data_IF_850704249584
#
_entry.id   IF_850704249584
#
_cell.length_a   1.000
_cell.length_b   1.000
_cell.length_c   1.000
_cell.angle_alpha   90.00
_cell.angle_beta   90.00
_cell.angle_gamma   90.00
#
_symmetry.space_group_name_H-M   'P 1'
#
loop_
_entity.id
_entity.type
_entity.pdbx_description
1 polymer ?
#
# COMPACT_ATOMS: atom_id res chain seq x y z
N UNK A 1 -2.51 -13.39 2.64
CA UNK A 1 -3.42 -11.96 2.23
C UNK A 1 -3.60 -11.18 3.20
N UNK A 2 -3.50 -11.63 4.59
CA UNK A 2 -3.41 -10.91 5.87
C UNK A 2 -2.14 -9.67 5.69
N UNK A 3 -1.21 -10.24 5.71
CA UNK A 3 0.54 -9.73 5.71
C UNK A 3 0.62 -8.95 4.07
N UNK A 4 -0.25 -9.21 3.40
CA UNK A 4 -0.24 -8.25 1.83
C UNK A 4 -1.00 -7.15 2.62
N UNK A 5 -1.75 -7.51 3.87
CA UNK A 5 -2.95 -5.72 4.26
C UNK A 5 -2.06 -5.20 4.92
N UNK A 6 -1.31 -5.65 6.08
CA UNK A 6 -0.45 -5.24 7.47
C UNK A 6 0.58 -4.28 6.44
N UNK A 7 1.16 -5.18 5.27
CA UNK A 7 2.33 -4.48 4.95
C UNK A 7 1.91 -3.17 4.11
N UNK A 8 1.01 -3.61 3.12
CA UNK A 8 0.53 -1.91 2.36
C UNK A 8 -0.24 -1.13 3.48
N UNK A 9 -0.49 -1.51 4.42
CA UNK A 9 -1.44 -0.14 5.51
C UNK A 9 -0.43 0.20 6.59
N UNK A 10 0.87 -0.32 6.53
CA UNK A 10 1.89 -0.28 7.28
C UNK A 10 2.63 0.78 6.51
N UNK A 11 3.23 0.34 5.18
CA UNK A 11 3.76 1.94 4.62
C UNK A 11 3.29 2.92 4.10
N UNK A 12 1.82 2.72 3.85
CA UNK A 12 1.19 3.82 3.36
C UNK A 12 1.03 4.76 4.54
N UNK A 13 0.45 4.44 5.74
CA UNK A 13 -0.06 5.22 6.73
C UNK A 13 1.73 5.69 7.41
N UNK A 14 2.87 5.02 7.59
CA UNK A 14 4.44 5.69 7.30
C UNK A 14 5.05 6.56 6.60
N UNK A 15 4.76 6.33 5.42
CA UNK A 15 4.86 7.00 4.39
C UNK A 15 3.72 8.76 4.55
N UNK A 16 2.84 8.49 4.79
CA UNK A 16 1.84 9.62 4.96
C UNK A 16 2.59 10.38 6.03
N UNK A 17 2.45 9.74 7.47
CA UNK A 17 2.69 10.23 8.66
C UNK A 17 3.91 11.10 8.58
N UNK A 18 5.01 10.77 8.09
CA UNK A 18 6.42 11.62 7.83
C UNK A 18 6.33 12.60 6.54
N UNK A 19 5.66 12.52 5.80
CA UNK A 19 5.44 13.38 4.46
C UNK A 19 4.94 14.67 5.39
N UNK A 20 4.51 14.90 6.08
CA UNK A 20 4.23 15.67 6.52
C UNK A 20 5.06 16.85 7.42
N UNK A 21 5.51 16.35 8.36
CA UNK A 21 6.79 16.89 9.17
C UNK A 21 7.76 17.20 7.71
N UNK A 22 8.33 16.25 6.79
CA UNK A 22 9.03 16.54 5.39
C UNK A 22 9.18 18.11 5.07
N UNK A 23 7.32 18.30 4.58
CA UNK A 23 6.98 19.21 4.00
C UNK A 23 6.83 20.25 4.97
N UNK A 24 6.75 20.57 5.79
CA UNK A 24 6.59 21.27 7.01
C UNK A 24 7.95 22.00 7.19
N UNK A 25 9.07 20.99 7.45
CA UNK A 25 10.37 21.40 7.80
C UNK A 25 11.22 22.10 6.12
N UNK A 26 12.39 22.30 7.27
CA UNK A 26 13.54 22.63 5.97
C UNK A 26 13.90 20.79 5.26
N UNK A 27 14.09 21.32 3.35
CA UNK A 27 14.11 22.25 2.78
C UNK A 27 13.08 23.45 2.56
N UNK A 28 11.46 22.34 3.00
CA UNK A 28 10.70 23.23 1.85
C UNK A 28 9.73 23.96 2.92
N UNK A 29 9.85 24.03 4.10
CA UNK A 29 9.02 25.03 4.72
C UNK A 29 7.83 25.39 4.09
N UNK A 30 6.65 24.16 3.65
CA UNK A 30 5.04 24.62 3.20
C UNK A 30 4.46 25.12 4.48
N UNK A 31 3.76 25.74 4.08
CA UNK A 31 2.39 26.12 5.69
C UNK A 31 1.68 24.87 5.05
N UNK A 32 1.08 24.55 6.40
CA UNK A 32 -0.12 23.26 6.68
C UNK A 32 -1.35 23.09 5.47
N UNK A 33 -1.66 24.53 4.84
CA UNK A 33 -2.99 24.52 4.11
C UNK A 33 -2.05 24.02 2.78
N UNK A 34 -0.90 24.12 2.32
CA UNK A 34 -0.25 23.70 1.14
C UNK A 34 -0.08 22.09 1.25
N UNK A 35 0.46 22.16 2.54
CA UNK A 35 1.14 20.33 2.75
C UNK A 35 -0.72 19.58 2.52
N UNK A 36 -1.69 20.51 3.06
CA UNK A 36 -3.41 19.78 3.15
C UNK A 36 -3.99 19.62 1.66
N UNK A 37 -2.93 20.42 0.81
CA UNK A 37 -3.63 20.59 -0.70
C UNK A 37 -2.90 19.60 -1.24
N UNK A 38 -1.58 19.41 -0.96
CA UNK A 38 -0.89 18.32 -1.53
C UNK A 38 -1.62 16.73 -0.82
N UNK A 39 -2.23 16.70 0.09
CA UNK A 39 -2.73 15.25 0.31
C UNK A 39 -4.02 15.06 -0.55
N UNK A 40 -4.40 16.34 -1.29
CA UNK A 40 -6.12 16.09 -2.47
C UNK A 40 -5.25 14.65 -3.20
N UNK A 41 -3.77 14.59 -3.38
CA UNK A 41 -3.54 13.38 -4.07
C UNK A 41 -4.48 11.87 -3.59
N UNK A 42 -4.74 12.06 -2.69
CA UNK A 42 -6.25 10.75 -2.04
C UNK A 42 -6.64 10.74 -3.15
N UNK A 43 -7.32 11.40 -3.65
CA UNK A 43 -8.17 11.54 -4.81
C UNK A 43 -7.78 10.33 -6.16
N UNK A 44 -6.61 10.17 -6.34
CA UNK A 44 -5.90 9.38 -6.68
C UNK A 44 -6.61 7.42 -6.66
N UNK A 45 -7.10 7.67 -5.11
CA UNK A 45 -7.21 6.44 -4.99
C UNK A 45 -8.56 5.74 -4.94
N UNK A 46 -9.24 6.83 -5.28
CA UNK A 46 -10.70 6.46 -5.66
C UNK A 46 -10.44 5.88 -7.03
N UNK A 47 -10.12 6.53 -8.19
CA UNK A 47 -9.88 5.75 -9.53
C UNK A 47 -9.26 4.57 -9.31
N UNK A 48 -8.15 4.95 -8.59
CA UNK A 48 -7.42 3.30 -8.66
C UNK A 48 -7.63 2.30 -7.73
N UNK A 49 -8.95 2.68 -7.09
CA UNK A 49 -9.51 1.23 -6.28
C UNK A 49 -10.05 0.46 -7.55
N UNK A 50 -11.12 1.36 -8.49
CA UNK A 50 -11.87 0.71 -9.15
C UNK A 50 -11.34 0.04 -10.58
N UNK A 51 -10.14 1.11 -10.94
CA UNK A 51 -9.78 0.62 -12.26
C UNK A 51 -8.51 -0.55 -12.01
N UNK A 52 -7.79 -0.92 -11.07
CA UNK A 52 -7.23 -1.94 -10.51
C UNK A 52 -7.93 -2.93 -10.12
N UNK A 53 -8.73 -3.06 -9.55
CA UNK A 53 -9.65 -4.23 -9.39
C UNK A 53 -10.17 -4.78 -10.26
N UNK A 54 -10.51 -3.76 -11.44
CA UNK A 54 -11.36 -4.17 -12.65
C UNK A 54 -10.31 -5.11 -13.17
N UNK A 55 -9.17 -4.64 -13.66
CA UNK A 55 -7.75 -5.08 -14.42
C UNK A 55 -7.44 -6.62 -13.95
N UNK A 56 -7.60 -6.56 -12.19
CA UNK A 56 -7.35 -7.71 -11.48
C UNK A 56 -8.55 -9.14 -11.73
N UNK A 57 -9.75 -8.47 -12.17
CA UNK A 57 -10.39 -9.81 -12.48
C UNK A 57 -9.67 -9.84 -14.20
N UNK A 58 -9.62 -9.28 -15.18
CA UNK A 58 -9.07 -9.70 -16.32
C UNK A 58 -7.79 -10.10 -16.71
N UNK A 59 -6.74 -9.16 -15.41
CA UNK A 59 -4.66 -9.84 -15.75
C UNK A 59 -4.40 -11.46 -15.07
N UNK A 60 -5.39 -10.96 -13.88
CA UNK A 60 -5.47 -11.85 -12.59
C UNK A 60 -4.81 -11.28 -11.33
N UNK A 61 -5.14 -11.57 -10.58
CA UNK A 61 -5.00 -10.74 -8.80
C UNK A 61 -3.87 -10.90 -8.50
N UNK A 62 -2.89 -11.80 -8.73
CA UNK A 62 -1.54 -11.97 -8.43
C UNK A 62 -0.21 -11.15 -9.11
N UNK A 63 -0.55 -11.65 -10.05
CA UNK A 63 -0.38 -10.36 -11.52
C UNK A 63 -0.40 -8.86 -10.86
N UNK A 64 -1.74 -8.11 -10.73
CA UNK A 64 -2.09 -6.77 -10.01
C UNK A 64 -1.50 -6.46 -8.58
N UNK A 65 -1.29 -7.64 -7.92
CA UNK A 65 -1.15 -7.23 -6.71
C UNK A 65 0.64 -6.93 -6.93
N UNK A 66 1.48 -7.52 -7.28
CA UNK A 66 2.82 -7.48 -7.41
C UNK A 66 3.19 -6.24 -8.10
N UNK A 67 2.14 -5.79 -8.97
CA UNK A 67 2.55 -4.53 -9.74
C UNK A 67 1.94 -3.35 -8.67
N UNK A 68 0.82 -3.43 -7.75
CA UNK A 68 0.65 -2.59 -7.06
C UNK A 68 1.75 -2.35 -6.02
N UNK A 69 2.54 -3.69 -5.48
CA UNK A 69 3.85 -3.10 -4.77
C UNK A 69 4.90 -2.45 -5.29
N UNK A 70 5.18 -2.95 -6.73
CA UNK A 70 6.26 -2.25 -7.61
C UNK A 70 5.62 -0.87 -7.98
N UNK A 71 4.24 -0.24 -8.03
CA UNK A 71 4.33 1.16 -8.18
C UNK A 71 4.38 1.63 -6.41
N UNK A 72 4.06 0.83 -5.41
CA UNK A 72 4.47 1.77 -4.29
C UNK A 72 5.77 1.87 -4.39
N UNK A 73 6.99 0.94 -4.36
CA UNK A 73 8.03 1.08 -4.57
C UNK A 73 8.61 2.26 -4.89
N UNK A 74 8.18 2.03 -6.38
CA UNK A 74 8.74 3.40 -7.13
C UNK A 74 8.27 4.87 -6.88
N UNK A 75 6.78 4.91 -6.01
CA UNK A 75 6.46 5.80 -5.59
C UNK A 75 7.51 6.53 -4.27
N UNK A 76 7.55 5.38 -3.86
CA UNK A 76 9.03 5.72 -2.55
C UNK A 76 10.10 6.12 -3.29
N UNK A 77 11.07 5.87 -4.19
CA UNK A 77 11.95 5.85 -4.71
C UNK A 77 11.77 7.47 -5.36
N UNK A 78 10.75 8.11 -6.04
CA UNK A 78 10.44 9.62 -6.51
C UNK A 78 10.28 10.03 -5.62
N UNK A 79 9.88 10.17 -4.33
CA UNK A 79 9.63 11.18 -2.79
C UNK A 79 11.06 10.77 -2.42
N UNK A 80 12.47 10.22 -2.71
CA UNK A 80 13.73 10.47 -2.19
C UNK A 80 14.22 11.46 -2.83
N UNK A 81 13.75 12.02 -3.94
CA UNK A 81 14.29 12.97 -5.44
C UNK A 81 13.37 14.45 -4.41
N UNK A 82 15.03 15.41 -4.78
CA UNK A 82 14.75 16.73 -3.85
C UNK A 82 13.37 17.81 -4.40
N UNK A 83 13.29 17.88 -5.46
CA UNK A 83 12.16 18.59 -6.37
C UNK A 83 10.70 18.49 -5.73
N UNK A 84 10.01 19.53 -5.15
CA UNK A 84 8.48 19.16 -4.75
C UNK A 84 8.24 18.07 -5.85
N UNK A 85 7.67 18.64 -7.13
CA UNK A 85 7.06 18.13 -8.27
C UNK A 85 7.04 16.60 -8.21
N UNK A 86 8.33 15.91 -7.91
CA UNK A 86 8.70 14.63 -7.85
C UNK A 86 8.15 13.86 -6.39
N UNK A 87 8.61 14.48 -5.27
CA UNK A 87 7.47 14.35 -4.26
C UNK A 87 6.40 14.29 -4.35
N UNK A 88 5.83 15.04 -4.75
CA UNK A 88 3.96 15.06 -5.06
C UNK A 88 3.78 13.72 -5.94
N UNK A 89 4.60 13.52 -7.15
CA UNK A 89 4.50 12.43 -8.43
C UNK A 89 4.68 10.94 -7.58
N UNK A 90 5.85 10.98 -6.34
CA UNK A 90 5.85 9.75 -5.52
C UNK A 90 4.70 9.67 -4.82
N UNK A 91 4.15 10.75 -4.07
CA UNK A 91 2.96 10.26 -3.50
C UNK A 91 1.49 10.27 -4.28
N UNK A 92 1.79 10.66 -5.18
CA UNK A 92 0.64 9.96 -6.30
C UNK A 92 0.36 8.51 -6.80
N UNK A 93 2.17 8.11 -7.13
CA UNK A 93 1.90 7.31 -7.52
C UNK A 93 2.23 6.15 -6.78
N UNK A 94 2.31 5.92 -5.36
CA UNK A 94 2.22 5.30 -3.99
C UNK A 94 1.10 5.44 -3.95
N UNK A 95 0.08 6.19 -3.66
CA UNK A 95 -1.18 6.24 -3.66
C UNK A 95 -2.11 4.89 -4.18
N UNK A 96 -2.06 5.49 -5.53
CA UNK A 96 -2.72 4.75 -6.79
C UNK A 96 -2.24 3.31 -6.23
N UNK A 97 -0.62 2.90 -6.36
CA UNK A 97 -0.56 1.31 -5.51
C UNK A 97 -1.22 0.90 -4.85
N UNK A 98 -1.19 1.92 -3.46
CA UNK A 98 -1.75 1.38 -2.38
C UNK A 98 -3.06 0.88 -2.37
N UNK A 99 -4.02 2.04 -2.93
CA UNK A 99 -5.53 1.97 -2.80
C UNK A 99 -5.81 0.51 -4.53
N UNK A 100 -5.38 0.25 -5.03
CA UNK A 100 -5.20 -1.10 -5.78
C UNK A 100 -4.68 -2.21 -5.39
N UNK A 101 -4.18 -1.95 -4.51
CA UNK A 101 -3.30 -3.71 -3.88
C UNK A 101 -4.39 -3.65 -2.82
N UNK A 102 -5.05 -2.72 -2.20
CA UNK A 102 -5.98 -2.95 -0.89
C UNK A 102 -7.20 -3.42 -1.62
N UNK A 103 -7.62 -3.04 -2.99
CA UNK A 103 -9.21 -2.97 -3.21
C UNK A 103 -9.09 -4.53 -3.50
N UNK A 104 -7.80 -4.68 -4.40
CA UNK A 104 -7.36 -6.30 -4.70
C UNK A 104 -7.43 -7.26 -3.85
N UNK A 105 -6.66 -7.13 -2.54
CA UNK A 105 -6.67 -8.51 -1.24
C UNK A 105 -7.82 -8.11 -0.74
N UNK A 106 -8.15 -6.67 -0.02
CA UNK A 106 -9.60 -7.36 0.55
C UNK A 106 -10.97 -7.96 -0.24
N UNK A 107 -10.87 -8.04 -1.62
CA UNK A 107 -12.09 -8.61 -2.47
C UNK A 107 -11.63 -10.17 -2.86
N UNK A 108 -10.04 -10.25 -2.77
CA UNK A 108 -9.57 -11.57 -3.06
C UNK A 108 -9.82 -12.64 -1.43
N UNK A 109 -9.71 -11.56 -0.14
CA UNK A 109 -9.83 -12.05 1.05
C UNK A 109 -11.44 -12.86 1.29
N UNK A 110 -12.38 -11.80 0.64
CA UNK A 110 -13.98 -12.46 0.38
C UNK A 110 -14.21 -12.76 -0.40
N UNK A 111 -13.72 -12.87 -1.65
CA UNK A 111 -14.54 -14.64 -2.30
C UNK A 111 -13.71 -15.67 -1.93
N UNK A 112 -12.14 -15.77 -1.25
CA UNK A 112 -11.64 -17.34 -0.69
C UNK A 112 -12.49 -17.59 0.50
N UNK A 113 -12.73 -16.66 1.33
CA UNK A 113 -13.57 -17.03 2.57
C UNK A 113 -14.62 -18.04 2.29
N UNK A 114 -15.32 -18.23 1.37
CA UNK A 114 -16.81 -18.89 1.49
C UNK A 114 -17.93 -18.20 1.80
N UNK A 115 -18.31 -19.20 3.19
CA UNK A 115 -19.56 -18.58 3.91
C UNK A 115 -18.74 -18.18 5.24
N UNK A 116 -17.61 -17.94 5.51
CA UNK A 116 -17.15 -17.21 7.07
C UNK A 116 -16.34 -16.01 6.07
N UNK A 117 -16.76 -15.07 5.16
CA UNK A 117 -16.73 -13.19 4.55
C UNK A 117 -16.71 -12.63 5.42
N UNK A 118 -18.02 -12.43 6.87
CA UNK A 118 -17.08 -11.19 7.79
C UNK A 118 -16.36 -11.68 8.49
N UNK A 119 -15.70 -13.08 9.04
CA UNK A 119 -15.20 -13.16 10.05
C UNK A 119 -13.32 -13.41 9.45
N UNK A 120 -13.22 -13.34 7.96
CA UNK A 120 -12.69 -13.39 7.27
C UNK A 120 -11.66 -11.61 6.69
N UNK A 121 -12.86 -10.95 6.84
CA UNK A 121 -12.94 -9.55 6.68
C UNK A 121 -12.32 -8.25 7.72
N UNK A 122 -13.27 -9.18 8.84
CA UNK A 122 -12.70 -8.51 10.48
C UNK A 122 -11.32 -8.26 10.39
N UNK A 123 -11.30 -10.12 10.17
CA UNK A 123 -9.42 -10.43 10.50
C UNK A 123 -8.65 -9.68 9.52
N UNK A 124 -8.73 -9.53 8.17
CA UNK A 124 -7.80 -8.65 7.70
C UNK A 124 -8.07 -7.01 7.64
N UNK A 125 -9.33 -6.72 8.34
CA UNK A 125 -9.31 -5.59 8.63
C UNK A 125 -8.25 -5.41 10.06
N UNK A 126 -8.38 -6.28 10.74
CA UNK A 126 -7.67 -6.24 12.28
C UNK A 126 -5.67 -6.09 11.88
N UNK A 127 -5.19 -7.39 10.61
CA UNK A 127 -3.98 -7.30 10.51
C UNK A 127 -3.64 -5.86 9.60
N UNK A 128 -4.60 -5.36 8.62
CA UNK A 128 -4.36 -4.13 8.02
C UNK A 128 -3.91 -2.81 8.78
N UNK A 129 -5.27 -2.71 10.62
CA UNK A 129 -5.27 -1.71 11.37
C UNK A 129 -3.54 -1.77 12.32
N UNK A 130 -3.49 -3.24 12.41
CA UNK A 130 -2.17 -3.19 13.10
C UNK A 130 -1.04 -3.13 12.41
N UNK A 131 -0.82 -3.57 11.10
CA UNK A 131 0.00 -2.29 10.35
C UNK A 131 0.12 -1.15 10.13
N UNK A 132 -0.64 -0.56 10.29
CA UNK A 132 -0.51 1.22 10.45
C UNK A 132 -0.25 1.25 11.90
N UNK A 133 -0.48 0.77 12.85
CA UNK A 133 0.02 1.24 14.47
C UNK A 133 1.30 0.65 14.55
N UNK A 134 1.82 -0.57 13.86
CA UNK A 134 3.22 -1.23 14.10
C UNK A 134 4.35 -0.27 13.12
N UNK A 135 3.99 -0.29 11.87
CA UNK A 135 4.33 0.53 11.71
C UNK A 135 4.74 2.08 11.31
N UNK A 136 3.54 2.49 11.18
CA UNK A 136 3.69 4.10 11.86
C UNK A 136 4.20 4.32 13.08
N UNK A 137 4.39 3.86 14.04
CA UNK A 137 5.31 3.64 15.22
C UNK A 137 6.39 3.32 14.95
N UNK A 138 6.61 2.59 14.51
CA UNK A 138 7.92 1.95 14.22
C UNK A 138 8.92 3.26 13.30
N UNK A 139 8.11 3.91 12.01
CA UNK A 139 8.61 4.91 11.18
C UNK A 139 9.38 6.07 12.04
N UNK A 140 8.63 6.11 13.18
CA UNK A 140 9.61 7.69 13.96
C UNK A 140 10.84 6.97 14.25
N UNK A 141 11.57 5.93 14.96
CA UNK A 141 13.23 5.52 14.89
C UNK A 141 13.88 5.96 13.76
N UNK A 142 12.82 5.31 12.66
CA UNK A 142 13.28 5.75 10.72
C UNK A 142 13.80 7.15 10.76
N UNK A 143 12.74 7.82 10.79
CA UNK A 143 12.51 9.16 11.00
C UNK A 143 14.22 10.00 11.90
N UNK A 144 13.96 9.52 13.51
CA UNK A 144 14.27 10.27 14.20
C UNK A 144 16.27 9.96 13.67
N UNK A 145 16.44 8.84 13.23
CA UNK A 145 18.11 8.42 12.51
C UNK A 145 18.37 8.93 11.48
N UNK A 146 17.87 8.95 10.72
CA UNK A 146 18.16 9.67 9.22
C UNK A 146 17.23 10.06 8.35
N UNK A 147 15.89 11.05 8.71
CA UNK A 147 14.86 11.60 8.76
C UNK A 147 14.25 11.36 7.43
N UNK A 148 13.91 11.71 6.24
CA UNK A 148 12.94 11.03 5.19
C UNK A 148 14.06 9.86 4.36
N UNK A 149 14.89 9.73 4.36
CA UNK A 149 16.00 8.38 4.17
C UNK A 149 15.38 7.44 4.64
N UNK A 150 15.71 7.37 6.11
CA UNK A 150 15.02 6.37 6.89
C UNK A 150 14.00 5.97 6.75
N UNK A 151 13.08 6.60 6.32
CA UNK A 151 11.12 6.16 6.23
C UNK A 151 11.29 5.68 5.03
N UNK A 152 11.87 6.28 4.03
CA UNK A 152 11.51 5.66 2.85
C UNK A 152 12.53 3.73 2.58
N UNK A 153 13.81 3.89 3.32
CA UNK A 153 14.04 2.90 3.72
C UNK A 153 13.43 1.55 4.35
N UNK A 154 12.90 1.97 5.52
CA UNK A 154 12.42 1.45 5.98
C UNK A 154 10.92 0.61 5.32
N UNK A 155 10.18 1.75 4.72
CA UNK A 155 8.68 1.32 4.13
C UNK A 155 9.63 1.13 2.60
N UNK A 156 10.28 1.53 1.85
CA UNK A 156 11.01 0.57 0.86
C UNK A 156 10.88 -1.28 1.36
N UNK A 157 12.07 -1.77 2.13
CA UNK A 157 11.72 -2.72 3.26
C UNK A 157 10.52 -3.58 3.45
N UNK A 158 9.46 -2.53 3.82
CA UNK A 158 8.23 -3.65 4.16
C UNK A 158 7.63 -3.45 2.81
N UNK A 159 7.89 -3.03 1.48
CA UNK A 159 7.59 -2.98 0.13
C UNK A 159 8.01 -4.16 -0.35
N UNK A 160 9.42 -4.48 -0.25
CA UNK A 160 9.74 -5.75 -0.45
C UNK A 160 9.15 -7.24 0.33
N UNK A 161 9.36 -6.96 0.92
CA UNK A 161 8.29 -8.15 1.57
C UNK A 161 7.08 -7.90 1.67
N UNK A 162 6.37 -7.08 0.44
CA UNK A 162 4.92 -7.39 0.15
C UNK A 162 4.73 -8.34 -0.89
N UNK A 163 6.32 -7.49 -2.02
CA UNK A 163 6.61 -8.12 -3.04
C UNK A 163 6.78 -9.86 -3.01
N UNK A 164 7.89 -9.84 -1.69
CA UNK A 164 7.51 -11.73 -1.38
C UNK A 164 6.71 -11.85 -0.93
N UNK A 165 5.41 -11.97 -0.60
CA UNK A 165 4.11 -12.30 -0.21
C UNK A 165 3.38 -12.17 -1.37
N UNK A 166 3.53 -10.87 -2.15
CA UNK A 166 2.73 -11.21 -3.27
C UNK A 166 3.24 -12.58 -4.16
N UNK A 167 4.10 -12.84 -4.72
CA UNK A 167 4.86 -13.70 -5.45
C UNK A 167 4.79 -15.27 -4.75
N UNK A 168 4.50 -15.22 -3.43
CA UNK A 168 3.98 -16.66 -2.84
C UNK A 168 2.43 -16.94 -3.06
N UNK A 169 1.77 -15.54 -2.81
CA UNK A 169 0.30 -15.73 -3.24
C UNK A 169 0.18 -16.08 -4.75
N UNK A 170 1.32 -16.50 -6.04
CA UNK A 170 0.83 -16.12 -7.21
C UNK A 170 0.50 -18.26 -6.64
N UNK A 171 1.14 -19.14 -6.33
CA UNK A 171 1.16 -20.68 -5.99
C UNK A 171 -0.37 -20.96 -5.85
N UNK A 172 -1.10 -19.98 -4.85
CA UNK A 172 -2.87 -20.57 -4.54
C UNK A 172 -3.50 -21.03 -6.05
N UNK A 173 -4.07 -22.22 -5.73
CA UNK A 173 -4.99 -22.53 -6.64
C UNK A 173 -6.11 -21.39 -7.19
N UNK A 174 -6.17 -21.38 -8.32
CA UNK A 174 -7.08 -20.54 -9.06
C UNK A 174 -8.88 -21.00 -7.93
N UNK A 175 -9.60 -19.37 -8.07
CA UNK A 175 -11.02 -19.40 -7.72
C UNK A 175 -11.57 -20.40 -8.66
N UNK A 176 -12.33 -21.52 -7.63
CA UNK A 176 -12.83 -21.93 -8.49
C UNK A 176 -12.44 -23.82 -9.09
N UNK A 177 -11.35 -23.93 -8.55
CA UNK A 177 -10.78 -25.56 -8.78
C UNK A 177 -11.14 -26.41 -7.95
N UNK A 178 -12.02 -25.87 -6.81
CA UNK A 178 -12.31 -27.04 -5.77
C UNK A 178 -14.17 -27.70 -6.37
N UNK A 179 -14.57 -27.07 -6.95
CA UNK A 179 -15.85 -26.68 -7.28
C UNK A 179 -16.09 -28.12 -8.52
N UNK A 180 -14.48 -28.31 -9.34
CA UNK A 180 -14.65 -29.25 -10.56
C UNK A 180 -14.34 -30.74 -9.91
N UNK A 181 -13.74 -30.65 -8.85
CA UNK A 181 -12.83 -31.93 -7.74
C UNK A 181 -14.36 -32.62 -7.44
N UNK A 182 -15.36 -31.92 -6.87
CA UNK A 182 -16.38 -33.21 -6.62
C UNK A 182 -17.77 -33.41 -7.17
N UNK A 183 -17.54 -33.54 -8.43
CA UNK A 183 -18.53 -33.58 -9.06
C UNK A 183 -17.83 -35.52 -9.94
#
# INVERSE_FOLDING_TARGET
MFAAGFLLMGTFVTVYNYTGYRLLGAPYGLSQGVVGAIFAVYLVGIFSSAWMGHLAGRLGRHRMLWTAFALILAGIGLTLLRPLPAVVLGLAVLTFGFFGGHSIVSSWVGRRAGSSKAQASSLYLFSYYMGSSIAGFCGGFFWSAEGWAGVAAFTGLLTLAGLGVALRLVRLAPLGAADSAGS
#
